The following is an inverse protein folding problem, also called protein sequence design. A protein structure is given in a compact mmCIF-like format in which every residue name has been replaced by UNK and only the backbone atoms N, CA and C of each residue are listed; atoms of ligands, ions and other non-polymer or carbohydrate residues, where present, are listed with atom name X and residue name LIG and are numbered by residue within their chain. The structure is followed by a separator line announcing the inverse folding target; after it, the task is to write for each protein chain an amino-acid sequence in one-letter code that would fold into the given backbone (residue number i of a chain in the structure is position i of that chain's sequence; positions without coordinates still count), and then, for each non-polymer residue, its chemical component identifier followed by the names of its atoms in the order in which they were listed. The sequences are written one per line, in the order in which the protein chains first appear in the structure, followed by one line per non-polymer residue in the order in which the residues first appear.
data_IF_123871465588
#
_entry.id   IF_123871465588
#
_cell.length_a   1.000
_cell.length_b   1.000
_cell.length_c   1.000
_cell.angle_alpha   90.00
_cell.angle_beta   90.00
_cell.angle_gamma   90.00
#
_symmetry.space_group_name_H-M   'P 1'
#
loop_
_entity.id
_entity.type
_entity.pdbx_description
1 polymer ?
#
# COMPACT_ATOMS: atom_id res chain seq x y z
N UNK A 1 -17.53 19.70 21.62
CA UNK A 1 -16.88 18.90 20.51
C UNK A 1 -17.28 18.72 19.24
N UNK A 2 -16.98 19.45 18.27
CA UNK A 2 -18.00 19.08 16.61
C UNK A 2 -17.13 17.50 16.18
N UNK A 3 -18.41 16.57 16.22
CA UNK A 3 -17.78 15.10 15.50
C UNK A 3 -17.42 15.74 14.05
N UNK A 4 -16.29 15.38 14.01
CA UNK A 4 -15.71 15.91 12.69
C UNK A 4 -16.48 14.22 12.25
N UNK A 5 -16.96 14.76 11.47
CA UNK A 5 -17.65 13.36 10.30
C UNK A 5 -16.80 12.93 9.50
N UNK A 6 -16.95 11.28 9.21
CA UNK A 6 -15.82 10.20 8.79
C UNK A 6 -16.08 11.52 7.24
N UNK A 7 -14.66 11.75 6.79
CA UNK A 7 -14.52 12.58 6.26
C UNK A 7 -14.19 11.28 5.08
N UNK A 8 -14.66 10.79 3.75
CA UNK A 8 -14.41 10.01 2.89
C UNK A 8 -13.45 10.93 2.12
N UNK A 9 -12.26 10.29 1.21
CA UNK A 9 -11.53 11.46 0.10
C UNK A 9 -12.06 11.08 -1.30
N UNK A 10 -11.78 11.85 -2.16
CA UNK A 10 -12.82 11.68 -3.50
C UNK A 10 -11.13 11.04 -4.09
N UNK A 11 -11.34 10.34 -5.23
CA UNK A 11 -10.45 9.99 -6.24
C UNK A 11 -9.44 10.81 -6.66
N UNK A 12 -10.10 12.04 -6.81
CA UNK A 12 -9.32 13.08 -7.85
C UNK A 12 -8.57 13.77 -6.88
N UNK A 13 -8.90 13.76 -5.50
CA UNK A 13 -8.02 14.60 -4.49
C UNK A 13 -6.65 13.19 -4.15
N UNK A 14 -7.27 12.23 -4.00
CA UNK A 14 -5.72 10.86 -3.92
C UNK A 14 -5.44 10.96 -4.94
N UNK A 15 -5.55 10.97 -6.21
CA UNK A 15 -4.54 11.10 -7.16
C UNK A 15 -3.46 12.13 -7.49
N UNK A 16 -4.34 13.68 -6.85
CA UNK A 16 -4.17 14.86 -6.68
C UNK A 16 -2.57 14.51 -5.73
N UNK A 17 -2.95 14.34 -4.64
CA UNK A 17 -1.79 14.04 -3.46
C UNK A 17 -0.91 13.28 -4.05
N UNK A 18 -1.35 11.96 -4.35
CA UNK A 18 -0.17 10.84 -4.74
C UNK A 18 0.27 11.87 -5.84
N UNK A 19 0.35 12.55 -6.78
CA UNK A 19 0.78 12.66 -7.59
C UNK A 19 2.37 13.64 -6.91
N UNK A 20 2.31 14.62 -6.10
CA UNK A 20 3.22 15.23 -5.29
C UNK A 20 3.89 13.79 -4.52
N UNK A 21 3.30 13.13 -3.47
CA UNK A 21 3.83 12.77 -2.12
C UNK A 21 3.63 11.28 -2.12
N UNK A 22 2.95 10.41 -3.41
CA UNK A 22 2.62 9.16 -3.30
C UNK A 22 4.08 8.72 -3.47
N UNK A 23 4.04 7.35 -3.26
CA UNK A 23 5.15 6.35 -3.00
C UNK A 23 4.75 4.70 -3.04
N UNK A 24 5.02 4.42 -4.53
CA UNK A 24 5.24 3.06 -4.69
C UNK A 24 6.49 1.73 -4.65
N UNK A 25 6.02 1.01 -3.66
CA UNK A 25 7.96 0.15 -3.39
C UNK A 25 6.67 -1.51 -3.06
N UNK A 26 8.10 -1.84 -2.84
CA UNK A 26 7.90 -3.78 -2.40
C UNK A 26 8.94 -4.18 -1.42
N UNK A 27 8.52 -3.70 0.03
CA UNK A 27 9.24 -3.93 1.10
C UNK A 27 10.32 -5.36 0.87
N UNK A 28 11.15 -5.88 1.08
CA UNK A 28 11.88 -6.83 1.29
C UNK A 28 12.60 -7.09 2.97
N UNK A 29 12.09 -8.20 3.19
CA UNK A 29 12.65 -8.24 4.56
C UNK A 29 13.09 -10.16 4.86
N UNK A 30 14.38 -10.48 5.34
CA UNK A 30 14.17 -11.74 5.92
C UNK A 30 13.25 -12.01 7.42
N UNK A 31 12.54 -13.08 7.19
CA UNK A 31 11.02 -13.07 8.33
C UNK A 31 12.43 -14.80 9.03
N UNK A 32 12.98 -14.31 10.12
CA UNK A 32 13.55 -15.40 10.58
C UNK A 32 11.87 -16.07 11.28
N UNK A 33 12.18 -17.28 11.07
CA UNK A 33 11.52 -18.47 11.63
C UNK A 33 12.63 -19.67 12.08
N UNK A 34 11.81 -20.33 13.15
CA UNK A 34 12.77 -21.35 13.56
C UNK A 34 13.34 -22.51 12.62
N UNK A 35 12.79 -22.51 11.98
CA UNK A 35 12.96 -23.88 10.18
C UNK A 35 13.20 -23.23 9.37
N UNK A 36 13.18 -21.86 8.72
CA UNK A 36 13.74 -21.29 7.49
C UNK A 36 13.47 -19.94 7.74
N UNK A 37 14.75 -19.41 7.23
CA UNK A 37 14.88 -17.32 6.28
C UNK A 37 14.37 -17.81 5.01
N UNK A 38 12.66 -16.83 4.81
CA UNK A 38 12.02 -16.69 3.75
C UNK A 38 12.47 -15.21 4.30
N UNK A 39 12.69 -15.20 2.47
CA UNK A 39 12.48 -14.14 2.19
C UNK A 39 11.02 -13.36 1.64
N UNK A 40 10.35 -12.59 2.73
CA UNK A 40 9.03 -11.93 2.53
C UNK A 40 9.31 -11.04 1.63
N UNK A 41 8.41 -10.72 0.56
CA UNK A 41 7.88 -9.20 -0.29
C UNK A 41 6.90 -8.75 0.24
N UNK A 42 6.40 -7.22 0.34
CA UNK A 42 5.16 -6.65 0.78
C UNK A 42 5.06 -5.61 0.00
N UNK A 43 4.15 -5.82 -0.69
CA UNK A 43 3.75 -4.57 -1.23
C UNK A 43 3.27 -3.80 0.14
N UNK A 44 3.71 -1.80 -0.45
CA UNK A 44 3.37 -0.66 -0.10
C UNK A 44 3.17 0.16 -0.39
N UNK A 45 2.27 1.14 -0.56
CA UNK A 45 1.73 2.32 -1.18
C UNK A 45 1.73 3.34 0.09
N UNK A 46 2.89 4.22 0.11
CA UNK A 46 2.70 5.38 0.82
C UNK A 46 2.23 6.94 0.45
N UNK A 47 1.88 7.80 1.37
CA UNK A 47 2.24 9.37 0.97
C UNK A 47 2.66 9.89 2.31
N UNK A 48 3.50 10.73 1.96
CA UNK A 48 4.08 11.79 2.99
C UNK A 48 3.68 13.19 3.18
N UNK A 49 3.82 13.92 4.24
CA UNK A 49 3.48 14.81 4.66
C UNK A 49 3.70 15.27 6.13
N UNK A 50 3.03 16.84 6.72
CA UNK A 50 3.11 17.32 7.89
C UNK A 50 1.76 17.38 9.05
N UNK A 51 0.76 17.08 7.66
CA UNK A 51 -0.93 17.04 8.57
C UNK A 51 -1.44 16.24 9.20
N UNK A 52 -1.75 16.24 10.19
CA UNK A 52 -2.67 15.20 11.31
C UNK A 52 -3.48 15.11 10.36
N UNK A 53 -4.68 15.98 10.18
CA UNK A 53 -6.14 16.10 9.84
C UNK A 53 -5.93 15.18 8.46
N UNK A 54 -5.15 15.23 7.45
CA UNK A 54 -4.92 14.51 6.12
C UNK A 54 -3.83 13.33 6.73
N UNK A 55 -3.40 12.49 7.19
CA UNK A 55 -3.47 11.20 7.44
C UNK A 55 -4.84 10.51 8.25
N UNK A 56 -5.80 11.04 9.00
CA UNK A 56 -6.38 10.04 9.43
C UNK A 56 -7.76 10.20 8.25
N UNK A 57 -7.76 11.25 7.32
CA UNK A 57 -8.58 10.88 6.40
C UNK A 57 -8.38 9.85 5.70
N UNK A 58 -7.05 10.08 4.79
CA UNK A 58 -6.73 8.51 4.31
C UNK A 58 -6.48 7.23 5.26
N UNK A 59 -6.41 6.98 6.67
CA UNK A 59 -6.30 5.83 6.87
C UNK A 59 -7.79 5.65 7.68
N UNK A 60 -9.03 6.35 7.24
CA UNK A 60 -10.52 6.17 7.26
C UNK A 60 -10.60 5.76 5.93
N UNK A 61 -9.89 6.31 4.70
CA UNK A 61 -10.49 5.65 3.25
C UNK A 61 -10.16 4.50 3.19
N UNK A 62 -9.03 4.14 3.43
CA UNK A 62 -8.16 3.09 3.06
C UNK A 62 -7.58 1.76 3.82
N UNK A 63 -8.39 2.26 5.25
CA UNK A 63 -7.90 1.14 5.83
C UNK A 63 -6.55 0.89 6.18
N UNK A 64 -5.71 2.03 5.94
CA UNK A 64 -3.73 2.11 6.29
C UNK A 64 -3.80 2.76 7.66
N UNK A 65 -2.25 2.79 8.08
CA UNK A 65 -1.96 3.18 9.66
C UNK A 65 -1.22 4.58 8.95
N UNK A 66 -0.97 5.17 9.94
CA UNK A 66 0.29 6.25 9.94
C UNK A 66 1.72 6.11 10.75
N UNK A 67 2.49 6.70 10.06
CA UNK A 67 3.63 6.17 10.65
C UNK A 67 4.60 7.24 10.60
N UNK A 68 5.34 7.37 12.20
CA UNK A 68 6.45 8.48 12.18
C UNK A 68 7.96 8.11 10.94
N UNK A 69 8.00 9.06 10.47
CA UNK A 69 9.29 9.23 9.26
C UNK A 69 10.50 9.08 10.53
N UNK A 70 10.74 10.38 10.87
CA UNK A 70 11.65 11.24 11.64
C UNK A 70 11.72 11.51 12.85
N UNK A 71 12.80 11.74 13.72
CA UNK A 71 12.56 12.73 14.63
C UNK A 71 12.27 14.09 14.89
N UNK A 72 12.03 14.55 13.53
CA UNK A 72 11.77 16.28 13.55
C UNK A 72 9.93 16.23 13.07
N UNK A 73 9.01 14.95 13.23
CA UNK A 73 7.86 14.38 13.40
C UNK A 73 7.39 14.84 11.89
N UNK A 74 7.84 14.48 11.47
CA UNK A 74 7.61 14.32 10.03
C UNK A 74 6.69 12.58 9.67
N UNK A 75 5.32 12.63 9.08
CA UNK A 75 4.22 11.09 9.36
C UNK A 75 4.45 11.13 7.64
N UNK A 76 4.14 9.86 7.54
CA UNK A 76 3.31 9.06 6.48
C UNK A 76 2.24 8.56 6.92
N UNK A 77 1.35 8.39 5.91
CA UNK A 77 0.03 7.20 5.41
C UNK A 77 1.36 6.07 4.69
N UNK A 78 0.38 5.03 5.69
CA UNK A 78 1.16 3.59 4.78
C UNK A 78 0.18 2.62 4.44
N UNK A 79 -0.52 2.04 3.38
CA UNK A 79 -1.36 1.06 2.89
C UNK A 79 -0.17 -0.37 2.76
N UNK A 80 -0.04 -1.11 3.58
CA UNK A 80 0.98 -2.27 3.75
C UNK A 80 0.26 -3.52 3.55
N UNK A 81 0.52 -4.40 2.50
CA UNK A 81 -0.09 -6.04 2.23
C UNK A 81 -0.49 -6.53 0.98
N UNK A 82 -0.50 -7.34 0.50
CA UNK A 82 -1.40 -7.80 -0.84
C UNK A 82 -2.66 -7.27 -1.05
N UNK A 83 -3.60 -7.70 0.06
CA UNK A 83 -5.17 -7.73 0.10
C UNK A 83 -5.40 -6.28 0.00
N UNK A 84 -5.03 -4.98 1.04
CA UNK A 84 -5.09 -3.92 0.79
C UNK A 84 -4.68 -3.40 -0.44
N UNK A 85 -3.33 -3.40 -0.90
CA UNK A 85 -2.98 -3.08 -2.22
C UNK A 85 -3.94 -3.40 -3.48
N UNK A 86 -4.29 -4.64 -3.39
CA UNK A 86 -5.40 -4.79 -4.46
C UNK A 86 -6.17 -3.95 -4.37
N UNK A 87 -6.90 -3.28 -3.11
CA UNK A 87 -8.32 -2.32 -3.46
C UNK A 87 -7.76 -1.58 -4.21
N UNK A 88 -6.57 -0.61 -4.02
CA UNK A 88 -6.81 0.13 -4.45
C UNK A 88 -6.01 0.30 -5.77
N UNK A 89 -5.76 -1.26 -6.59
CA UNK A 89 -5.01 -0.91 -7.78
C UNK A 89 -6.45 -0.34 -9.06
N UNK A 90 -7.50 -0.27 -8.75
CA UNK A 90 -8.61 0.19 -9.58
C UNK A 90 -9.06 1.53 -9.36
N UNK A 91 -8.45 2.02 -8.23
CA UNK A 91 -7.77 3.93 -8.38
C UNK A 91 -7.03 4.63 -9.38
N UNK A 92 -5.81 3.95 -9.65
CA UNK A 92 -4.88 3.96 -10.02
C UNK A 92 -4.50 3.80 -11.83
N UNK A 93 -5.54 2.18 -11.62
CA UNK A 93 -5.67 1.86 -13.11
C UNK A 93 -6.64 3.62 -14.09
N UNK A 94 -7.37 3.76 -12.96
CA UNK A 94 -8.42 4.65 -14.02
C UNK A 94 -7.42 6.14 -14.45
N UNK A 95 -6.42 6.21 -13.73
CA UNK A 95 -5.19 7.31 -13.77
C UNK A 95 -3.92 7.32 -14.69
N UNK A 96 -4.26 6.89 -16.16
CA UNK A 96 -3.23 6.87 -17.08
C UNK A 96 -2.02 8.48 -17.40
N UNK A 97 -3.12 8.94 -17.05
CA UNK A 97 -2.92 10.66 -16.99
C UNK A 97 -1.91 10.89 -15.96
N UNK A 98 -2.02 10.48 -14.90
CA UNK A 98 -0.75 11.20 -14.08
C UNK A 98 0.34 10.43 -14.78
N UNK A 99 1.85 12.01 -14.38
CA UNK A 99 3.10 11.52 -14.88
C UNK A 99 3.66 9.99 -15.07
N UNK A 100 3.78 10.10 -16.27
CA UNK A 100 4.13 8.97 -17.00
C UNK A 100 5.65 8.08 -16.10
N UNK A 101 6.42 8.94 -15.43
CA UNK A 101 7.21 8.23 -14.23
C UNK A 101 6.45 7.63 -13.54
N UNK A 102 5.52 8.44 -12.79
CA UNK A 102 5.39 7.58 -11.72
C UNK A 102 3.67 6.32 -11.96
N UNK A 103 2.99 6.65 -13.32
CA UNK A 103 2.60 5.42 -13.74
C UNK A 103 3.19 4.28 -14.11
N UNK A 104 4.24 4.24 -14.89
CA UNK A 104 5.48 3.25 -15.29
C UNK A 104 5.95 2.65 -13.61
N UNK A 105 5.90 3.53 -12.47
CA UNK A 105 6.34 2.88 -11.32
C UNK A 105 4.94 1.95 -10.64
N UNK A 106 3.45 2.54 -11.19
CA UNK A 106 2.80 1.90 -10.45
C UNK A 106 2.65 0.72 -11.50
N UNK A 107 2.44 0.40 -13.03
CA UNK A 107 2.66 -0.60 -13.50
C UNK A 107 3.31 -1.46 -12.96
N UNK A 108 5.02 -1.83 -12.39
CA UNK A 108 6.02 -2.24 -11.96
C UNK A 108 5.54 -2.70 -10.43
N UNK A 109 5.11 -1.69 -9.69
CA UNK A 109 3.96 -2.58 -8.70
C UNK A 109 3.38 -3.43 -8.49
N UNK A 110 2.10 -2.98 -9.49
CA UNK A 110 0.96 -3.98 -9.57
C UNK A 110 1.06 -5.34 -10.26
N UNK A 111 2.39 -4.84 -10.68
CA UNK A 111 2.82 -6.56 -11.15
C UNK A 111 3.89 -7.50 -10.08
N UNK A 112 4.11 -7.14 -9.26
CA UNK A 112 4.72 -7.31 -8.09
C UNK A 112 3.91 -7.84 -7.11
N UNK A 113 2.50 -7.29 -7.09
CA UNK A 113 1.26 -7.53 -6.33
C UNK A 113 0.98 -8.65 -6.43
N UNK A 114 0.45 -9.27 -8.35
CA UNK A 114 0.17 -10.11 -8.61
C UNK A 114 0.53 -11.13 -8.84
N UNK A 115 2.17 -11.22 -8.95
CA UNK A 115 3.00 -11.93 -8.48
C UNK A 115 3.09 -13.05 -6.99
N UNK A 116 3.05 -11.66 -6.26
CA UNK A 116 2.90 -12.19 -4.67
C UNK A 116 1.83 -12.93 -4.49
N UNK A 117 0.46 -12.58 -5.04
CA UNK A 117 -1.21 -13.09 -4.70
C UNK A 117 -0.40 -14.34 -5.29
N UNK A 118 -0.24 -14.65 -6.39
CA UNK A 118 0.01 -15.98 -7.31
C UNK A 118 0.81 -17.12 -6.64
N UNK A 119 1.62 -16.40 -6.05
CA UNK A 119 2.75 -17.36 -5.39
C UNK A 119 2.02 -17.55 -3.82
N UNK A 120 1.33 -16.64 -3.48
CA UNK A 120 0.40 -17.13 -1.82
C UNK A 120 -0.41 -18.23 -2.23
N UNK A 121 -1.41 -17.85 -3.64
CA UNK A 121 -1.91 -19.10 -3.90
C UNK A 121 -1.39 -20.13 -4.17
N UNK A 122 -0.76 -20.20 -4.67
CA UNK A 122 0.26 -21.61 -5.06
C UNK A 122 0.92 -22.25 -3.98
N UNK A 123 1.52 -21.78 -2.92
CA UNK A 123 1.72 -21.85 -1.31
C UNK A 123 0.48 -22.57 -1.15
N UNK A 124 -0.53 -22.08 -0.72
CA UNK A 124 -1.76 -22.27 -0.02
C UNK A 124 -2.31 -23.25 -0.82
N UNK A 125 -2.30 -23.57 -1.79
CA UNK A 125 -2.80 -25.03 -2.56
C UNK A 125 -1.94 -26.12 -2.61
N UNK A 126 -0.73 -26.03 -2.73
CA UNK A 126 0.49 -26.96 -2.04
C UNK A 126 0.34 -27.36 -0.86
N UNK A 127 0.07 -26.61 0.11
CA UNK A 127 0.02 -27.00 2.21
C UNK A 127 -1.15 -28.10 1.54
N UNK A 128 -2.20 -27.18 0.97
CA UNK A 128 -3.53 -28.51 1.38
C UNK A 128 -3.78 -29.57 0.12
N UNK A 129 -2.90 -29.96 -0.70
CA UNK A 129 -2.41 -30.93 -1.40
C UNK A 129 -1.49 -32.50 -0.46
N UNK A 130 -0.67 -31.55 0.87
CA UNK A 130 0.14 -32.52 1.42
C UNK A 130 -0.57 -32.43 2.54
N UNK A 131 -1.91 -32.15 2.83
CA UNK A 131 -2.85 -32.95 4.37
C UNK A 131 -3.63 -33.67 4.28
N UNK A 132 -4.11 -34.22 2.84
CA UNK A 132 -4.69 -35.68 2.59
C UNK A 132 -3.79 -36.69 2.25
#
# INVERSE_FOLDING_TARGET
MKQLGIIKLSDDYVLGVHYGDGSFYVGLSWKPTEKSHRLRCEPEWSISGDDETYWKAFSNTFDGRTCLVDKKGQRKFVLVGVKKCICVLDLFDKAPWINKYKFEQYVRWKKSINLIQIKNILLNKGLKSCLI
#
